data_IF_580742103349
#
_entry.id   IF_580742103349
#
_cell.length_a   1.000
_cell.length_b   1.000
_cell.length_c   1.000
_cell.angle_alpha   90.00
_cell.angle_beta   90.00
_cell.angle_gamma   90.00
#
_symmetry.space_group_name_H-M   'P 1'
#
loop_
_entity.id
_entity.type
_entity.pdbx_description
1 polymer ?
#
# COMPACT_ATOMS: atom_id res chain seq x y z
N UNK A 1 -39.33 62.84 11.69
CA UNK A 1 -39.69 62.25 10.89
C UNK A 1 -38.15 61.46 10.54
N UNK A 2 -37.92 60.21 11.66
CA UNK A 2 -36.76 59.27 12.14
C UNK A 2 -36.34 58.21 10.94
N UNK A 3 -35.33 58.27 9.65
CA UNK A 3 -35.16 56.89 9.03
C UNK A 3 -34.54 56.31 9.13
N UNK A 4 -34.78 55.46 9.61
CA UNK A 4 -34.25 53.41 9.94
C UNK A 4 -33.56 53.53 8.70
N UNK A 5 -32.16 53.24 8.44
CA UNK A 5 -31.30 53.04 7.54
C UNK A 5 -31.43 51.15 7.92
N UNK A 6 -31.85 50.53 7.68
CA UNK A 6 -31.23 48.94 7.59
C UNK A 6 -30.35 48.75 6.65
N UNK A 7 -29.45 48.33 7.30
CA UNK A 7 -27.97 47.46 7.28
C UNK A 7 -28.47 45.97 6.41
N UNK A 8 -28.40 46.12 5.57
CA UNK A 8 -28.78 43.96 5.31
C UNK A 8 -27.04 43.85 5.27
N UNK A 9 -26.66 43.05 6.32
CA UNK A 9 -25.55 42.38 6.40
C UNK A 9 -25.54 40.87 5.46
N UNK A 10 -24.98 41.13 4.40
CA UNK A 10 -25.34 39.62 3.70
C UNK A 10 -23.35 38.80 4.25
N UNK A 11 -24.21 37.89 4.66
CA UNK A 11 -22.88 36.52 5.27
C UNK A 11 -22.51 35.77 4.08
N UNK A 12 -21.78 36.71 3.32
CA UNK A 12 -21.46 35.29 2.38
C UNK A 12 -20.54 34.15 3.03
N UNK A 13 -21.42 32.87 3.45
CA UNK A 13 -20.88 31.12 3.84
C UNK A 13 -20.10 31.11 2.79
N UNK A 14 -19.03 31.51 2.62
CA UNK A 14 -18.10 30.38 1.33
C UNK A 14 -17.97 29.11 2.18
N UNK A 15 -18.38 28.37 1.47
CA UNK A 15 -18.56 26.95 2.36
C UNK A 15 -17.55 26.24 1.79
N UNK A 16 -15.90 26.45 2.11
CA UNK A 16 -15.25 25.46 1.69
C UNK A 16 -15.25 23.93 1.97
N UNK A 17 -15.32 23.37 0.68
CA UNK A 17 -15.94 22.26 0.20
C UNK A 17 -14.29 21.90 0.68
N UNK A 18 -13.94 20.94 1.65
CA UNK A 18 -12.76 20.58 1.74
C UNK A 18 -12.96 19.03 0.67
N UNK A 19 -12.70 19.05 -0.43
CA UNK A 19 -12.64 17.84 -1.06
C UNK A 19 -11.61 16.93 0.20
N UNK A 20 -12.47 15.61 0.06
CA UNK A 20 -11.73 14.90 1.03
C UNK A 20 -11.12 14.14 0.01
N UNK A 21 -9.35 14.78 -0.13
CA UNK A 21 -8.75 14.02 -0.94
C UNK A 21 -8.43 12.09 -0.37
N UNK A 22 -8.89 11.41 -1.49
CA UNK A 22 -8.66 10.21 -1.44
C UNK A 22 -7.42 9.67 -0.61
N UNK A 23 -7.22 9.18 0.60
CA UNK A 23 -5.81 9.20 0.56
C UNK A 23 -5.19 8.16 0.09
N UNK A 24 -5.73 7.21 -0.46
CA UNK A 24 -5.21 5.77 -0.82
C UNK A 24 -6.10 5.85 -2.71
N UNK A 25 -5.64 5.92 -3.73
CA UNK A 25 -6.01 5.39 -4.87
C UNK A 25 -6.04 4.23 -5.06
N UNK A 26 -6.77 2.93 -5.55
CA UNK A 26 -6.74 1.70 -5.96
C UNK A 26 -7.49 1.51 -6.90
N UNK A 27 -6.97 0.55 -8.14
CA UNK A 27 -7.43 0.63 -9.50
C UNK A 27 -7.06 -0.75 -9.72
N UNK A 28 -7.94 -1.31 -10.62
CA UNK A 28 -7.82 -2.96 -10.90
C UNK A 28 -7.57 -2.10 -12.59
N UNK A 29 -6.55 -2.04 -13.20
CA UNK A 29 -6.18 -2.37 -14.78
C UNK A 29 -6.40 -3.34 -15.29
N UNK A 30 -7.29 -3.72 -16.08
CA UNK A 30 -7.91 -4.94 -17.05
C UNK A 30 -7.38 -4.67 -18.98
N UNK A 31 -7.05 -3.52 -19.14
CA UNK A 31 -6.99 -2.80 -20.40
C UNK A 31 -6.10 -3.60 -21.24
N UNK A 32 -4.91 -4.36 -20.22
CA UNK A 32 -3.67 -5.34 -21.10
C UNK A 32 -4.55 -6.58 -20.94
N UNK A 33 -5.47 -6.99 -21.01
CA UNK A 33 -5.52 -8.45 -21.49
C UNK A 33 -4.75 -9.35 -22.37
N UNK A 34 -4.00 -10.94 -21.13
CA UNK A 34 -4.67 -11.19 -20.78
C UNK A 34 -4.54 -10.79 -18.86
N UNK A 35 -4.10 -10.04 -18.38
CA UNK A 35 -3.52 -9.48 -17.59
C UNK A 35 -4.43 -8.74 -16.88
N UNK A 36 -4.08 -8.65 -15.18
CA UNK A 36 -4.43 -7.89 -14.71
C UNK A 36 -3.65 -6.96 -13.59
N UNK A 37 -3.51 -5.76 -13.95
CA UNK A 37 -2.70 -5.17 -12.85
C UNK A 37 -3.35 -4.14 -11.29
N UNK A 38 -2.91 -5.08 -10.06
CA UNK A 38 -3.40 -3.96 -9.43
C UNK A 38 -2.92 -2.37 -8.76
N UNK A 39 -3.30 -1.63 -8.76
CA UNK A 39 -2.48 -0.72 -8.53
C UNK A 39 -2.83 0.52 -7.95
N UNK A 40 -2.06 0.83 -6.43
CA UNK A 40 -2.50 1.31 -5.45
C UNK A 40 -1.62 2.59 -5.08
N UNK A 41 -2.06 3.95 -5.25
CA UNK A 41 -1.20 5.13 -4.74
C UNK A 41 -1.87 6.36 -3.58
N UNK A 42 -1.05 6.29 -2.97
CA UNK A 42 -0.51 7.46 -1.95
C UNK A 42 0.48 8.27 -1.55
N UNK A 43 0.06 9.33 -0.81
CA UNK A 43 1.03 10.14 -0.39
C UNK A 43 1.32 10.09 0.91
N UNK A 44 2.72 9.76 1.47
CA UNK A 44 2.83 10.32 3.24
C UNK A 44 3.60 11.26 3.21
N UNK A 45 2.98 12.04 4.55
CA UNK A 45 4.20 13.14 4.99
C UNK A 45 4.62 12.97 5.24
N UNK A 46 6.48 12.44 4.69
CA UNK A 46 7.82 12.29 5.35
C UNK A 46 8.53 12.14 4.62
N UNK A 47 9.74 12.58 5.35
CA UNK A 47 11.34 12.36 4.39
C UNK A 47 11.14 10.95 3.97
N UNK A 48 12.02 10.73 2.39
CA UNK A 48 12.16 9.63 1.45
C UNK A 48 12.81 8.61 2.31
N UNK A 49 13.67 8.49 3.26
CA UNK A 49 14.06 7.76 4.09
C UNK A 49 13.59 7.17 5.05
N UNK A 50 12.56 7.94 5.49
CA UNK A 50 11.55 7.45 6.18
C UNK A 50 10.61 6.48 5.97
N UNK A 51 10.21 6.69 4.74
CA UNK A 51 8.97 5.67 4.06
C UNK A 51 9.80 5.03 3.28
N UNK A 52 11.12 5.09 2.79
CA UNK A 52 12.00 3.81 2.29
C UNK A 52 12.63 2.90 3.64
N UNK A 53 12.86 3.72 4.97
CA UNK A 53 12.91 2.60 6.25
C UNK A 53 11.37 2.08 6.34
N UNK A 54 10.68 2.67 6.15
CA UNK A 54 9.06 1.38 6.58
C UNK A 54 9.16 0.51 5.96
N UNK A 55 9.46 0.36 4.89
CA UNK A 55 9.55 -0.96 3.96
C UNK A 55 10.81 -1.95 4.22
N UNK A 56 11.67 -1.42 4.12
CA UNK A 56 12.51 -1.96 3.97
C UNK A 56 14.13 -2.45 5.80
N UNK A 57 12.97 -2.02 7.06
CA UNK A 57 13.79 -2.19 8.15
C UNK A 57 12.54 -3.12 8.90
N UNK A 58 13.24 -4.15 9.55
CA UNK A 58 12.40 -4.36 10.87
C UNK A 58 11.37 -3.46 11.36
N UNK A 59 12.01 -2.57 12.34
CA UNK A 59 11.23 -1.47 12.54
C UNK A 59 9.92 -1.08 11.60
N UNK A 60 10.86 -0.97 10.73
CA UNK A 60 9.68 -0.06 9.72
C UNK A 60 8.48 -0.80 9.52
N UNK A 61 8.46 -2.16 9.31
CA UNK A 61 7.46 -3.04 9.57
C UNK A 61 6.32 -3.34 10.65
N UNK A 62 6.89 -2.87 11.76
CA UNK A 62 6.39 -3.45 12.93
C UNK A 62 5.72 -2.14 13.60
N UNK A 63 6.49 -1.36 12.78
CA UNK A 63 5.37 0.44 13.23
C UNK A 63 4.00 0.37 12.45
N UNK A 64 3.91 -0.30 11.29
CA UNK A 64 2.67 0.13 10.40
C UNK A 64 2.11 -1.20 10.05
N UNK A 65 2.74 -2.15 9.62
CA UNK A 65 2.27 -3.51 8.70
C UNK A 65 1.87 -4.73 9.66
N UNK A 66 2.75 -5.21 10.62
CA UNK A 66 2.53 -6.07 11.36
C UNK A 66 3.58 -6.69 12.38
N UNK A 67 2.70 -7.03 13.83
CA UNK A 67 3.19 -7.13 15.11
C UNK A 67 4.80 -7.22 15.33
N UNK A 68 4.98 -8.38 13.94
CA UNK A 68 6.75 -9.14 13.91
C UNK A 68 7.12 -9.17 12.60
N UNK A 69 8.61 -8.54 12.46
CA UNK A 69 9.21 -8.77 10.98
C UNK A 69 10.58 -9.24 10.96
N UNK A 70 11.31 -9.57 10.76
CA UNK A 70 12.70 -9.69 10.15
C UNK A 70 12.70 -9.43 8.46
N UNK A 71 13.95 -8.92 8.52
CA UNK A 71 14.49 -8.47 6.85
C UNK A 71 15.77 -8.66 6.55
N UNK A 72 16.12 -9.38 5.37
CA UNK A 72 17.59 -9.90 4.75
C UNK A 72 17.48 -8.38 4.02
N UNK A 73 17.89 -7.45 4.42
CA UNK A 73 17.56 -6.19 2.68
C UNK A 73 18.60 -6.48 2.21
N UNK A 74 19.00 -7.55 0.90
CA UNK A 74 19.53 -7.69 -0.59
C UNK A 74 18.92 -8.29 -1.30
N UNK A 75 19.28 -8.32 -2.38
CA UNK A 75 18.71 -9.00 -3.85
C UNK A 75 18.57 -10.57 -3.63
N UNK A 76 17.88 -11.03 -3.80
CA UNK A 76 17.61 -12.74 -3.27
C UNK A 76 17.28 -12.56 -1.62
N UNK A 77 17.67 -12.23 -0.72
CA UNK A 77 16.98 -11.68 0.73
C UNK A 77 15.56 -12.04 0.84
N UNK A 78 14.75 -12.06 1.96
CA UNK A 78 13.44 -12.31 2.38
C UNK A 78 13.32 -11.08 3.55
N UNK A 79 11.66 -10.96 3.72
CA UNK A 79 11.23 -10.39 4.78
C UNK A 79 9.79 -11.33 4.75
N UNK A 80 10.30 -11.92 6.34
CA UNK A 80 9.56 -12.75 7.28
C UNK A 80 8.92 -11.65 8.12
N UNK A 81 7.33 -12.13 7.92
CA UNK A 81 6.19 -11.00 8.75
C UNK A 81 5.31 -12.38 8.99
N UNK A 82 4.57 -11.91 10.07
CA UNK A 82 3.73 -12.46 11.05
C UNK A 82 2.46 -11.26 11.90
N UNK A 83 1.30 -11.76 11.41
CA UNK A 83 0.49 -11.19 11.37
C UNK A 83 -0.10 -11.01 13.06
N UNK A 84 0.13 -12.69 13.94
CA UNK A 84 -0.04 -12.80 15.41
C UNK A 84 0.74 -12.31 15.75
N UNK A 85 0.64 -10.99 17.07
CA UNK A 85 1.43 -11.19 17.84
C UNK A 85 1.79 -11.63 18.94
N UNK A 86 1.32 -12.98 19.30
CA UNK A 86 0.96 -13.88 20.23
C UNK A 86 2.21 -14.70 19.69
N UNK A 87 2.44 -14.92 17.89
CA UNK A 87 3.15 -15.88 17.55
C UNK A 87 4.90 -15.79 18.20
N UNK A 88 5.58 -15.98 16.42
CA UNK A 88 6.75 -16.25 16.80
C UNK A 88 7.38 -16.32 15.11
N UNK A 89 8.41 -15.23 14.30
CA UNK A 89 8.36 -15.77 13.21
C UNK A 89 9.43 -16.90 12.83
N UNK A 90 9.30 -17.60 12.41
CA UNK A 90 9.27 -19.14 11.82
C UNK A 90 8.04 -19.98 12.66
N UNK A 91 6.87 -19.54 12.98
CA UNK A 91 6.10 -20.29 12.97
C UNK A 91 5.38 -20.78 11.89
N UNK A 92 3.71 -21.65 12.05
CA UNK A 92 2.98 -21.85 10.39
C UNK A 92 2.23 -20.25 10.02
N UNK A 93 2.04 -19.60 11.10
CA UNK A 93 1.67 -18.52 10.90
C UNK A 93 2.92 -17.11 9.54
N UNK A 94 3.84 -17.41 10.25
CA UNK A 94 4.91 -16.63 9.10
C UNK A 94 4.91 -16.94 7.69
N UNK A 95 4.35 -15.58 7.22
CA UNK A 95 4.61 -15.19 5.48
C UNK A 95 6.02 -14.52 5.25
N UNK A 96 6.34 -15.60 3.80
CA UNK A 96 7.75 -14.93 3.20
C UNK A 96 7.61 -14.61 2.24
N UNK A 97 8.29 -12.89 2.04
CA UNK A 97 7.85 -12.73 0.79
C UNK A 97 9.82 -12.46 0.49
N UNK A 98 10.03 -13.03 -0.96
CA UNK A 98 11.41 -12.62 -1.50
C UNK A 98 11.78 -10.97 -1.97
N UNK A 99 13.04 -10.75 -1.71
CA UNK A 99 13.39 -9.76 -2.45
C UNK A 99 14.38 -9.74 -3.70
N UNK A 100 13.23 -9.01 -4.76
CA UNK A 100 13.99 -9.64 -6.06
C UNK A 100 14.63 -9.19 -7.00
N UNK A 101 14.29 -7.76 -6.58
CA UNK A 101 15.49 -6.44 -6.54
C UNK A 101 15.05 -4.90 -6.03
N UNK A 102 15.77 -4.58 -5.98
CA UNK A 102 15.49 -3.13 -5.26
C UNK A 102 16.79 -2.12 -6.33
N UNK A 103 16.24 -0.76 -6.17
CA UNK A 103 17.44 0.50 -6.08
C UNK A 103 16.66 1.35 -4.84
N UNK A 104 17.87 1.56 -3.86
CA UNK A 104 17.38 2.36 -2.60
C UNK A 104 16.96 3.60 -2.97
N UNK A 105 15.97 3.78 -2.31
CA UNK A 105 14.64 5.07 -2.02
C UNK A 105 14.03 5.12 -3.53
N UNK A 106 13.97 4.21 -4.38
CA UNK A 106 13.51 4.47 -5.64
C UNK A 106 12.79 3.20 -5.85
N UNK A 107 12.53 2.36 -6.16
CA UNK A 107 12.15 0.91 -5.66
C UNK A 107 12.33 -0.18 -5.16
N UNK A 108 11.25 -1.05 -4.52
CA UNK A 108 11.52 -2.60 -4.45
C UNK A 108 10.66 -3.53 -5.42
N UNK A 109 10.99 -4.63 -5.86
CA UNK A 109 9.79 -5.64 -6.10
C UNK A 109 9.96 -6.88 -4.78
N UNK A 110 9.07 -7.07 -4.53
CA UNK A 110 8.55 -8.10 -3.45
C UNK A 110 8.31 -9.25 -4.57
N UNK A 111 8.24 -10.55 -3.85
CA UNK A 111 7.41 -11.96 -4.41
C UNK A 111 7.38 -12.87 -3.35
N UNK A 112 5.63 -12.75 -2.80
CA UNK A 112 5.78 -13.40 -1.84
C UNK A 112 5.39 -14.96 -2.26
N UNK A 113 5.66 -15.81 -1.03
CA UNK A 113 5.47 -17.27 -0.80
C UNK A 113 3.96 -17.70 -1.21
N UNK A 114 3.32 -18.72 -1.78
CA UNK A 114 2.12 -18.79 -1.85
C UNK A 114 2.16 -20.27 -1.32
N UNK A 115 1.82 -20.20 0.20
CA UNK A 115 1.66 -20.93 1.17
C UNK A 115 0.09 -21.65 0.95
N UNK A 116 -0.54 -22.98 1.86
CA UNK A 116 -1.59 -23.29 2.08
C UNK A 116 -2.41 -22.41 2.76
N UNK A 117 -2.51 -21.64 3.04
CA UNK A 117 -2.86 -20.33 4.12
C UNK A 117 -3.47 -19.43 2.15
N UNK A 118 -3.17 -19.54 1.29
CA UNK A 118 -3.44 -19.23 0.26
C UNK A 118 -4.51 -19.96 -0.74
N UNK A 119 -5.64 -19.11 -1.19
CA UNK A 119 -6.38 -19.99 -2.53
C UNK A 119 -5.95 -20.92 -3.48
N UNK A 120 -6.08 -22.10 -3.34
CA UNK A 120 -5.32 -23.28 -4.67
C UNK A 120 -5.05 -22.67 -5.50
N UNK A 121 -6.13 -22.03 -6.34
CA UNK A 121 -5.87 -21.09 -7.80
C UNK A 121 -4.73 -20.62 -8.14
N UNK A 122 -4.24 -20.34 -6.62
CA UNK A 122 -2.80 -19.20 -6.65
C UNK A 122 -1.57 -20.15 -6.86
N UNK A 123 -1.68 -20.79 -5.99
CA UNK A 123 -0.14 -22.03 -6.36
C UNK A 123 0.57 -22.46 -7.95
N UNK A 124 -0.73 -22.44 -8.96
CA UNK A 124 -0.42 -22.51 -10.49
C UNK A 124 0.43 -21.37 -10.56
N UNK A 125 0.22 -20.00 -10.48
CA UNK A 125 0.52 -18.75 -10.74
C UNK A 125 1.27 -18.16 -9.81
N UNK A 126 2.28 -18.96 -9.05
CA UNK A 126 2.66 -18.11 -7.55
C UNK A 126 3.94 -17.70 -8.43
N UNK A 127 4.67 -18.23 -9.32
CA UNK A 127 5.61 -17.28 -9.98
C UNK A 127 5.93 -16.70 -10.49
N UNK A 128 3.98 -15.89 -10.75
CA UNK A 128 4.20 -14.78 -11.80
C UNK A 128 3.35 -14.18 -10.87
N UNK A 129 2.88 -13.98 -9.66
CA UNK A 129 2.81 -13.25 -9.09
C UNK A 129 4.11 -11.77 -8.31
N UNK A 130 4.21 -10.61 -8.37
CA UNK A 130 4.92 -9.67 -8.17
C UNK A 130 4.17 -8.85 -7.39
N UNK A 131 4.82 -7.58 -6.53
CA UNK A 131 4.87 -6.55 -6.11
C UNK A 131 5.80 -5.47 -6.15
N UNK A 132 5.71 -4.71 -7.41
CA UNK A 132 6.59 -3.47 -7.61
C UNK A 132 6.46 -2.65 -6.72
N UNK A 133 6.75 -1.52 -6.09
CA UNK A 133 6.42 -0.17 -5.12
C UNK A 133 7.47 0.48 -5.54
N UNK A 134 7.08 2.02 -6.23
CA UNK A 134 7.76 2.93 -6.08
C UNK A 134 7.56 3.57 -5.41
N UNK A 135 8.72 4.54 -4.71
CA UNK A 135 8.70 5.86 -3.97
C UNK A 135 9.53 6.85 -5.01
N UNK A 136 8.51 8.03 -4.74
CA UNK A 136 8.79 8.93 -5.66
C UNK A 136 8.60 10.68 -4.56
N UNK A 137 9.77 11.19 -4.42
CA UNK A 137 10.20 12.42 -3.88
C UNK A 137 9.50 13.37 -4.41
N UNK A 138 8.30 14.10 -3.62
CA UNK A 138 7.40 15.15 -3.80
C UNK A 138 7.85 16.29 -3.29
N UNK A 139 7.35 17.63 -3.96
CA UNK A 139 7.54 18.58 -3.06
C UNK A 139 7.08 18.83 -2.17
N UNK A 140 7.02 19.58 -0.94
CA UNK A 140 6.59 20.19 0.29
C UNK A 140 6.17 18.86 1.22
N UNK A 141 7.74 17.95 1.35
CA UNK A 141 8.08 16.68 1.78
C UNK A 141 7.08 15.53 2.37
N UNK A 142 6.22 15.33 0.83
CA UNK A 142 5.30 14.40 0.52
C UNK A 142 6.85 13.26 0.13
N UNK A 143 5.73 11.61 -0.16
CA UNK A 143 6.70 11.19 -1.00
C UNK A 143 5.38 10.35 -1.27
N UNK A 144 5.43 10.28 -2.75
CA UNK A 144 4.55 9.62 -3.79
C UNK A 144 4.68 8.16 -3.77
N UNK A 145 4.05 7.19 -2.75
CA UNK A 145 4.36 5.46 -3.32
C UNK A 145 3.25 4.92 -3.98
N UNK A 146 3.87 4.25 -4.84
CA UNK A 146 3.01 3.53 -5.80
C UNK A 146 2.96 2.00 -6.17
N UNK A 147 2.03 1.21 -5.66
CA UNK A 147 2.53 0.06 -5.83
C UNK A 147 1.72 -0.95 -6.92
N UNK A 148 2.04 -1.86 -7.43
CA UNK A 148 1.74 -2.67 -8.79
C UNK A 148 2.20 -3.97 -8.74
N UNK A 149 0.75 -4.95 -8.42
CA UNK A 149 0.35 -6.30 -7.92
C UNK A 149 0.04 -6.33 -9.66
N UNK A 150 1.22 -7.43 -9.90
CA UNK A 150 1.26 -7.81 -11.53
C UNK A 150 1.12 -9.78 -11.22
N UNK A 151 0.94 -10.14 -12.43
CA UNK A 151 0.80 -11.74 -13.02
C UNK A 151 -0.60 -12.34 -12.67
N UNK A 152 -1.50 -10.98 -12.49
CA UNK A 152 -2.94 -11.90 -12.20
C UNK A 152 -3.56 -11.84 -13.75
N UNK A 153 -4.51 -12.43 -13.41
CA UNK A 153 -4.69 -13.68 -14.59
C UNK A 153 -6.18 -12.59 -15.27
N UNK A 154 -6.55 -12.54 -16.26
CA UNK A 154 -7.92 -11.78 -16.50
C UNK A 154 -9.11 -12.80 -15.92
N UNK A 155 -9.24 -12.91 -14.95
CA UNK A 155 -10.70 -13.72 -14.41
C UNK A 155 -11.65 -13.59 -13.25
N UNK A 156 -12.64 -13.88 -13.19
CA UNK A 156 -13.43 -13.57 -11.88
C UNK A 156 -13.11 -13.48 -10.51
N UNK A 157 -12.24 -15.15 -10.58
CA UNK A 157 -11.29 -15.72 -9.04
C UNK A 157 -10.35 -14.49 -8.84
N UNK A 158 -9.67 -14.02 -10.11
CA UNK A 158 -8.42 -13.63 -10.07
C UNK A 158 -9.18 -11.65 -9.15
N UNK A 159 -10.36 -11.25 -9.77
CA UNK A 159 -10.95 -10.30 -10.02
C UNK A 159 -11.42 -10.12 -8.12
N UNK A 160 -12.11 -11.07 -7.48
CA UNK A 160 -12.57 -10.93 -6.51
C UNK A 160 -11.12 -11.25 -5.40
N UNK A 161 -10.37 -11.69 -5.72
CA UNK A 161 -9.27 -11.84 -5.21
C UNK A 161 -8.45 -10.18 -4.88
N UNK A 162 -8.31 -9.66 -6.01
CA UNK A 162 -7.94 -8.12 -6.11
C UNK A 162 -8.97 -7.15 -5.12
N UNK A 163 -9.96 -7.20 -5.07
CA UNK A 163 -11.09 -6.51 -4.39
C UNK A 163 -10.98 -6.37 -3.04
N UNK A 164 -10.18 -7.73 -2.40
CA UNK A 164 -10.08 -8.51 -1.39
C UNK A 164 -8.72 -7.64 -1.33
N UNK A 165 -8.09 -7.66 -1.89
CA UNK A 165 -6.36 -7.34 -1.54
C UNK A 165 -6.66 -5.69 -1.08
N UNK A 166 -7.32 -4.74 -2.14
CA UNK A 166 -7.65 -3.37 -1.76
C UNK A 166 -8.47 -2.94 -0.53
N UNK A 167 -9.31 -3.79 -0.23
CA UNK A 167 -9.87 -3.82 1.27
C UNK A 167 -8.92 -4.04 2.36
N UNK A 168 -7.99 -4.98 2.30
CA UNK A 168 -7.13 -4.90 3.16
C UNK A 168 -5.96 -4.54 3.01
N UNK A 169 -5.36 -4.45 2.39
CA UNK A 169 -3.92 -2.98 1.82
C UNK A 169 -4.60 -1.70 1.97
N UNK A 170 -5.50 -0.77 2.29
CA UNK A 170 -6.13 0.29 2.34
C UNK A 170 -5.88 0.84 4.08
N UNK A 171 -6.75 -0.73 4.69
CA UNK A 171 -6.33 -0.63 5.88
C UNK A 171 -4.99 -0.64 6.45
N UNK A 172 -4.06 -1.19 5.93
CA UNK A 172 -3.00 -1.31 6.38
C UNK A 172 -2.09 0.15 5.98
N UNK A 173 -2.40 0.70 4.66
CA UNK A 173 -1.81 1.64 4.26
C UNK A 173 -2.62 3.13 4.79
N UNK A 174 -2.97 3.27 5.63
CA UNK A 174 -3.70 4.29 6.10
C UNK A 174 -3.08 4.34 7.73
N UNK A 175 -2.52 3.49 8.09
CA UNK A 175 -1.61 3.68 9.31
C UNK A 175 -0.24 3.90 8.79
N UNK A 176 0.52 3.65 7.76
CA UNK A 176 1.64 4.30 7.16
C UNK A 176 1.15 5.83 6.64
N UNK A 177 0.19 6.37 6.37
CA UNK A 177 0.40 7.56 6.05
C UNK A 177 0.09 8.68 7.36
N UNK A 178 -0.31 7.91 8.33
CA UNK A 178 -0.57 8.50 9.64
C UNK A 178 1.11 8.48 10.51
N UNK A 179 1.93 7.72 10.16
CA UNK A 179 2.65 7.51 10.61
C UNK A 179 4.20 8.78 10.78
#
# INVERSE_FOLDING_TARGET
>A
MKKIVSIILTIFLSSITYAQEERISSTIDSTKSPELVLIQEFKVKAALDAVWNAYTTKKGWESWAVPLAEIDLKVGGIIKTNYNASGKIGDSTTIITHIVNYVPKRLITLQAEITDNFPEFMKEDAKDFYNVIYFDELENGYVNVKSFGIGYKNNTKYLSLMNYFITANEKLLLQLISY
#
